data_IF_189047691659
#
_entry.id   IF_189047691659
#
_cell.length_a   1.000
_cell.length_b   1.000
_cell.length_c   1.000
_cell.angle_alpha   90.00
_cell.angle_beta   90.00
_cell.angle_gamma   90.00
#
_symmetry.space_group_name_H-M   'P 1'
#
loop_
_entity.id
_entity.type
_entity.pdbx_description
1 polymer ?
#
# COMPACT_ATOMS: atom_id res chain seq x y z
N UNK A 1 2.92 -6.10 5.57
CA UNK A 1 1.50 -6.80 4.85
C UNK A 1 0.56 -5.42 5.29
N UNK A 2 0.16 -4.68 4.27
CA UNK A 2 -0.58 -3.53 4.10
C UNK A 2 -2.58 -3.78 3.57
N UNK A 3 -2.80 -4.83 3.16
CA UNK A 3 -4.31 -5.23 2.84
C UNK A 3 -5.29 -5.83 4.17
N UNK A 4 -6.23 -5.15 4.15
CA UNK A 4 -6.72 -5.69 5.43
C UNK A 4 -8.14 -5.88 4.66
N UNK A 5 -8.92 -6.91 4.23
CA UNK A 5 -10.04 -7.10 3.63
C UNK A 5 -11.48 -7.33 5.13
N UNK A 6 -12.15 -6.31 5.78
CA UNK A 6 -13.21 -6.52 6.40
C UNK A 6 -14.59 -7.08 5.84
N UNK A 7 -14.55 -8.42 6.32
CA UNK A 7 -15.91 -8.92 6.12
C UNK A 7 -16.91 -8.22 7.23
N UNK A 8 -18.15 -7.86 6.41
CA UNK A 8 -19.11 -7.32 7.51
C UNK A 8 -19.71 -8.28 8.51
N UNK A 9 -19.41 -8.88 9.60
CA UNK A 9 -20.47 -9.22 10.47
C UNK A 9 -20.45 -8.28 11.23
N UNK A 10 -22.30 -8.39 11.72
CA UNK A 10 -22.21 -7.41 13.13
C UNK A 10 -21.87 -7.97 14.34
N UNK A 11 -21.37 -7.23 15.01
CA UNK A 11 -20.78 -7.57 16.29
C UNK A 11 -19.66 -7.14 16.56
N UNK A 12 -17.89 -7.26 16.02
CA UNK A 12 -16.96 -7.33 16.02
C UNK A 12 -16.13 -5.92 16.24
N UNK A 13 -16.14 -5.10 17.61
CA UNK A 13 -15.16 -3.80 17.03
C UNK A 13 -13.49 -4.69 17.33
N UNK A 14 -13.23 -4.33 15.54
CA UNK A 14 -12.03 -4.76 14.92
C UNK A 14 -10.93 -3.31 15.27
N UNK A 15 -10.48 -4.15 16.80
CA UNK A 15 -9.16 -3.54 17.13
C UNK A 15 -8.05 -3.27 16.89
N UNK A 16 -7.52 -2.49 15.71
CA UNK A 16 -6.42 -2.48 15.10
C UNK A 16 -5.28 -1.63 15.84
N UNK A 17 -4.41 -2.63 16.70
CA UNK A 17 -3.15 -1.93 17.07
C UNK A 17 -1.96 -1.61 16.34
N UNK A 18 -1.84 -2.20 15.45
CA UNK A 18 -0.79 -2.20 14.66
C UNK A 18 -0.34 -0.90 13.54
N UNK A 19 -1.66 0.08 13.63
CA UNK A 19 -1.51 1.39 12.79
C UNK A 19 -1.37 2.54 12.97
N UNK A 20 -0.43 2.09 14.71
CA UNK A 20 0.46 3.45 15.28
C UNK A 20 2.02 3.15 14.75
N UNK A 21 2.42 2.09 14.14
CA UNK A 21 4.02 2.40 14.10
C UNK A 21 4.56 1.87 12.26
N UNK A 22 3.18 1.98 11.68
CA UNK A 22 3.36 2.13 9.76
C UNK A 22 3.25 3.51 9.50
N UNK A 23 4.19 3.45 8.46
CA UNK A 23 4.56 5.10 7.46
C UNK A 23 3.62 4.83 6.69
N UNK A 24 2.82 3.96 6.03
CA UNK A 24 1.29 4.11 5.10
C UNK A 24 0.29 3.34 6.07
N UNK A 25 -0.78 4.21 6.40
CA UNK A 25 -1.68 3.63 6.73
C UNK A 25 -2.96 2.49 6.06
N UNK A 26 -3.10 1.11 6.33
CA UNK A 26 -3.77 0.07 6.17
C UNK A 26 -4.82 0.46 5.49
N UNK A 27 -5.11 -0.20 3.74
CA UNK A 27 -6.31 0.24 3.05
C UNK A 27 -7.65 -0.46 3.75
N UNK A 28 -8.60 0.48 3.69
CA UNK A 28 -9.83 -0.07 4.41
C UNK A 28 -11.06 -0.17 2.66
N UNK A 29 -11.48 -1.27 2.73
CA UNK A 29 -12.59 -1.92 1.87
C UNK A 29 -13.52 -2.44 1.90
N UNK A 30 -14.88 -1.54 1.73
CA UNK A 30 -16.04 -2.32 1.65
C UNK A 30 -16.25 -2.84 0.38
N UNK A 31 -16.33 -4.57 0.52
CA UNK A 31 -17.01 -5.41 -0.29
C UNK A 31 -18.17 -6.13 -0.35
N UNK A 32 -18.86 -5.62 -1.36
CA UNK A 32 -20.76 -5.48 -0.95
C UNK A 32 -20.45 -7.55 -1.49
N UNK A 33 -21.73 -7.70 -1.44
CA UNK A 33 -22.04 -9.17 -2.00
C UNK A 33 -22.50 -9.44 -3.33
N UNK A 34 -22.88 -8.29 -4.37
CA UNK A 34 -22.91 -8.30 -5.19
C UNK A 34 -21.62 -7.81 -5.64
N UNK A 35 -20.40 -7.83 -5.64
CA UNK A 35 -18.99 -7.50 -5.98
C UNK A 35 -18.96 -7.82 -7.50
N UNK A 36 -19.01 -8.93 -7.44
CA UNK A 36 -19.17 -9.59 -9.53
C UNK A 36 -19.92 -8.47 -10.25
N UNK A 37 -20.48 -7.68 -10.00
CA UNK A 37 -21.20 -6.77 -10.63
C UNK A 37 -21.10 -5.47 -10.30
N UNK A 38 -20.02 -4.96 -8.47
CA UNK A 38 -20.21 -3.79 -8.53
C UNK A 38 -18.89 -3.32 -8.13
N UNK A 39 -17.87 -2.68 -8.06
CA UNK A 39 -16.92 -1.58 -7.61
C UNK A 39 -16.52 -2.28 -5.81
N UNK A 40 -15.39 -2.25 -5.13
CA UNK A 40 -15.49 -2.32 -3.54
C UNK A 40 -15.49 -0.76 -3.92
N UNK A 41 -15.90 -0.13 -2.22
CA UNK A 41 -16.05 1.31 -2.01
C UNK A 41 -14.66 1.42 -0.76
N UNK A 42 -13.91 2.67 -1.68
CA UNK A 42 -12.74 2.94 -0.18
C UNK A 42 -13.35 3.73 0.61
N UNK A 43 -13.21 3.15 1.95
CA UNK A 43 -12.89 3.15 3.36
C UNK A 43 -12.27 4.79 3.84
N UNK A 44 -12.14 5.58 2.84
CA UNK A 44 -11.07 6.95 2.70
C UNK A 44 -11.13 7.47 4.26
N UNK A 45 -12.11 7.87 5.06
CA UNK A 45 -12.47 8.95 6.24
C UNK A 45 -12.45 7.91 7.44
N UNK A 46 -10.84 7.37 8.20
CA UNK A 46 -11.02 7.04 9.61
C UNK A 46 -10.45 8.18 10.14
N UNK A 47 -10.28 8.88 11.70
CA UNK A 47 -9.32 9.78 11.91
C UNK A 47 -8.57 8.37 12.70
N UNK A 48 -7.63 8.59 12.05
CA UNK A 48 -5.57 7.97 12.43
C UNK A 48 -4.72 9.29 12.78
N UNK A 49 -4.17 9.28 14.00
CA UNK A 49 -3.32 10.28 14.28
C UNK A 49 -2.18 10.07 13.46
N UNK A 50 -2.27 10.56 12.45
CA UNK A 50 -1.37 10.37 11.06
C UNK A 50 0.12 11.08 11.81
N UNK A 51 1.26 10.50 11.91
CA UNK A 51 2.47 11.22 12.72
C UNK A 51 3.14 12.23 11.66
N UNK A 52 2.91 13.73 11.78
CA UNK A 52 3.30 14.95 10.98
C UNK A 52 4.95 14.40 10.42
N UNK A 53 5.98 13.64 10.80
CA UNK A 53 6.89 13.12 10.10
C UNK A 53 6.89 12.18 8.81
N UNK A 54 5.94 11.78 8.58
CA UNK A 54 5.31 11.63 7.83
C UNK A 54 4.46 12.23 6.54
N UNK A 55 5.17 13.21 5.88
CA UNK A 55 3.85 14.32 5.16
C UNK A 55 3.21 13.01 4.38
N UNK A 56 2.13 13.41 4.26
CA UNK A 56 1.20 12.39 4.07
C UNK A 56 1.62 11.18 3.15
N UNK A 57 1.87 10.07 3.38
CA UNK A 57 2.52 8.95 2.97
C UNK A 57 1.19 7.96 2.24
N UNK A 58 0.16 8.33 2.98
CA UNK A 58 -0.95 7.69 2.81
C UNK A 58 -1.89 8.42 1.98
N UNK A 59 -2.02 9.54 2.06
CA UNK A 59 -2.33 9.90 1.09
C UNK A 59 -1.73 9.94 -0.24
N UNK A 60 -0.61 9.99 -0.49
CA UNK A 60 0.02 9.82 -1.74
C UNK A 60 0.08 8.28 -2.20
N UNK A 61 -0.09 7.28 -1.69
CA UNK A 61 -0.16 5.88 -1.99
C UNK A 61 -1.64 5.58 -2.22
N UNK A 62 -2.90 6.39 -1.42
CA UNK A 62 -4.18 6.28 -1.71
C UNK A 62 -4.10 7.05 -3.28
N UNK A 63 -3.89 8.07 -3.73
CA UNK A 63 -3.57 9.02 -4.35
C UNK A 63 -3.73 8.00 -6.01
N UNK A 64 -2.35 6.99 -5.79
CA UNK A 64 -1.67 6.15 -6.63
C UNK A 64 -2.26 5.13 -6.96
N UNK A 65 -2.86 4.32 -5.91
CA UNK A 65 -4.06 3.62 -5.93
C UNK A 65 -5.18 3.78 -6.68
N UNK A 66 -5.65 4.58 -6.49
CA UNK A 66 -6.85 5.43 -7.30
C UNK A 66 -6.28 5.84 -8.82
N UNK A 67 -5.96 5.98 -9.15
CA UNK A 67 -5.67 6.60 -10.67
C UNK A 67 -5.16 5.20 -11.20
N UNK A 68 -4.75 4.14 -10.31
CA UNK A 68 -4.85 3.20 -11.00
C UNK A 68 -5.60 2.04 -11.19
N UNK A 69 -6.78 2.01 -10.15
CA UNK A 69 -8.37 1.57 -10.77
C UNK A 69 -8.57 2.39 -11.82
N UNK A 70 -8.68 3.63 -11.85
CA UNK A 70 -9.28 4.28 -12.99
C UNK A 70 -8.91 4.30 -14.37
N UNK A 71 -7.61 3.69 -14.29
CA UNK A 71 -7.07 2.89 -15.58
C UNK A 71 -7.65 1.84 -16.16
N UNK A 72 -8.36 1.30 -15.16
CA UNK A 72 -8.37 -0.54 -15.35
C UNK A 72 -10.24 -0.47 -15.94
N UNK A 73 -10.63 -1.11 -16.79
CA UNK A 73 -11.91 -1.17 -17.83
C UNK A 73 -12.68 -2.27 -17.22
N UNK A 74 -12.25 -3.56 -16.06
CA UNK A 74 -12.75 -4.46 -15.84
C UNK A 74 -12.98 -4.69 -14.00
N UNK A 75 -13.60 -5.33 -13.49
CA UNK A 75 -13.88 -5.32 -11.86
C UNK A 75 -12.69 -6.22 -11.77
N UNK A 76 -11.49 -5.91 -11.12
CA UNK A 76 -10.45 -6.55 -10.39
C UNK A 76 -10.89 -7.62 -9.25
N UNK A 77 -10.46 -8.64 -9.20
CA UNK A 77 -10.14 -9.86 -8.49
C UNK A 77 -9.61 -8.80 -7.11
N UNK A 78 -10.00 -9.48 -5.64
CA UNK A 78 -10.20 -8.93 -4.48
C UNK A 78 -8.07 -9.11 -4.65
N UNK A 79 -7.72 -10.04 -4.90
CA UNK A 79 -6.11 -10.27 -5.06
C UNK A 79 -5.33 -9.01 -5.81
N UNK A 80 -6.37 -9.03 -6.58
CA UNK A 80 -5.32 -7.70 -7.76
C UNK A 80 -5.51 -6.49 -7.36
N UNK A 81 -6.39 -6.57 -6.65
CA UNK A 81 -6.93 -5.06 -5.93
C UNK A 81 -5.76 -5.05 -4.91
N UNK A 82 -5.24 -6.01 -3.97
CA UNK A 82 -4.30 -6.03 -2.56
C UNK A 82 -2.98 -5.97 -3.20
N UNK A 83 -2.40 -6.24 -4.79
CA UNK A 83 -1.31 -6.42 -5.32
C UNK A 83 -0.76 -5.05 -5.87
N UNK A 84 -2.33 -4.26 -6.33
CA UNK A 84 -2.33 -2.99 -6.80
C UNK A 84 -2.10 -2.26 -5.65
N UNK A 85 -2.41 -2.18 -4.37
CA UNK A 85 -2.36 -1.32 -3.34
C UNK A 85 -1.13 -1.82 -2.70
N UNK A 86 -0.24 -2.72 -2.73
CA UNK A 86 1.14 -3.35 -2.56
C UNK A 86 2.17 -2.40 -2.89
N UNK A 87 1.39 -2.59 -4.40
CA UNK A 87 2.76 -1.66 -5.45
C UNK A 87 2.38 -0.25 -5.69
N UNK A 88 1.40 -0.02 -5.17
CA UNK A 88 1.57 1.98 -4.81
C UNK A 88 1.95 2.39 -3.90
N UNK A 89 2.07 1.02 -2.53
CA UNK A 89 2.40 1.65 -1.20
C UNK A 89 3.91 1.29 -1.49
N UNK A 90 4.61 0.48 -1.72
CA UNK A 90 6.46 0.06 -2.51
C UNK A 90 6.62 1.39 -2.86
N UNK A 91 5.97 2.10 -4.35
CA UNK A 91 6.66 2.71 -4.86
C UNK A 91 6.62 4.57 -3.84
N UNK A 92 5.95 4.56 -3.03
CA UNK A 92 5.40 6.03 -2.17
C UNK A 92 6.54 5.88 -0.95
N UNK A 93 6.91 4.76 -0.59
CA UNK A 93 8.12 4.51 0.22
C UNK A 93 9.27 4.34 -0.36
N UNK A 94 9.84 3.63 -1.35
CA UNK A 94 10.76 4.30 -2.26
C UNK A 94 11.13 4.94 -2.96
N UNK A 95 10.63 5.66 -3.12
CA UNK A 95 10.52 7.45 -3.37
C UNK A 95 10.68 8.26 -2.41
N UNK A 96 10.38 7.72 -1.19
CA UNK A 96 10.21 8.56 -0.03
C UNK A 96 11.78 8.30 0.38
N UNK A 97 12.15 6.87 0.27
CA UNK A 97 13.51 6.50 0.78
C UNK A 97 14.40 7.52 -0.35
N UNK A 98 14.56 7.07 -1.17
CA UNK A 98 15.14 8.00 -2.21
C UNK A 98 15.65 9.25 -1.98
N UNK A 99 14.62 10.50 -1.45
CA UNK A 99 14.08 11.64 -1.20
C UNK A 99 15.00 11.77 -0.03
N UNK A 100 15.31 10.41 1.07
CA UNK A 100 15.44 11.02 2.16
C UNK A 100 17.61 10.71 2.51
N UNK A 101 18.09 10.60 1.20
CA UNK A 101 19.30 10.33 0.59
C UNK A 101 19.29 8.83 1.21
N UNK A 102 18.28 8.15 1.30
CA UNK A 102 18.36 6.71 1.00
C UNK A 102 18.74 5.94 -0.30
N UNK A 103 18.53 4.68 -1.04
CA UNK A 103 19.38 4.33 -2.02
C UNK A 103 19.50 2.80 -1.97
N UNK A 104 19.40 1.95 -3.01
CA UNK A 104 20.60 0.64 -2.57
C UNK A 104 21.59 0.58 -1.81
N UNK A 105 22.05 -0.41 -1.43
CA UNK A 105 23.50 -0.92 -1.35
C UNK A 105 24.69 -0.43 -2.38
N UNK A 106 24.14 -0.91 -3.34
CA UNK A 106 24.75 -0.80 -4.63
C UNK A 106 25.15 0.54 -5.06
N UNK A 107 24.39 1.51 -4.44
CA UNK A 107 24.02 2.83 -5.34
C UNK A 107 25.10 3.65 -4.29
N UNK A 108 25.08 3.01 -2.62
CA UNK A 108 26.01 3.90 -1.62
C UNK A 108 27.55 3.18 -1.54
N UNK A 109 27.73 2.10 -2.03
CA UNK A 109 28.80 1.30 -2.00
C UNK A 109 29.43 0.53 -2.78
N UNK A 110 28.40 0.97 -4.72
CA UNK A 110 29.33 -0.08 -5.23
C UNK A 110 28.44 -1.78 -5.49
N UNK A 111 28.53 -2.04 -6.89
CA UNK A 111 28.37 -3.40 -6.92
C UNK A 111 29.59 -4.20 -6.79
N UNK A 112 29.23 -5.60 -5.99
CA UNK A 112 30.19 -6.76 -5.65
C UNK A 112 31.20 -6.99 -6.87
N UNK A 113 32.07 -7.30 -6.82
CA UNK A 113 32.78 -7.98 -8.33
C UNK A 113 32.14 -9.45 -8.10
N UNK A 114 32.17 -9.23 -9.73
CA UNK A 114 31.66 -10.43 -9.89
C UNK A 114 32.26 -12.00 -10.19
N UNK A 115 32.65 -12.46 -8.92
CA UNK A 115 34.20 -13.50 -9.18
C UNK A 115 33.76 -14.83 -9.97
N UNK A 116 33.32 -14.60 -10.87
CA UNK A 116 32.79 -15.58 -11.91
C UNK A 116 33.94 -15.65 -13.37
N UNK A 117 35.11 -14.89 -13.19
CA UNK A 117 36.11 -15.39 -14.07
C UNK A 117 37.39 -15.56 -13.12
N UNK A 118 37.34 -16.60 -12.52
CA UNK A 118 38.92 -17.29 -12.22
C UNK A 118 38.92 -18.30 -12.44
N UNK A 119 39.27 -18.62 -14.01
CA UNK A 119 39.70 -20.30 -14.20
C UNK A 119 40.50 -19.72 -15.55
#
# INVERSE_FOLDING_TARGET
>A
MLFQCCVSQPGLEVIVRSAQLSPIQPLRLLVPSNYLNCSPVLLDKFPVEVSKEYEDLSAKAKSRFSISLRRLSQLMSLKDIARTWDNCSRAVILEYAEQSGGGSFSSKYGTWENIQTAT
#
